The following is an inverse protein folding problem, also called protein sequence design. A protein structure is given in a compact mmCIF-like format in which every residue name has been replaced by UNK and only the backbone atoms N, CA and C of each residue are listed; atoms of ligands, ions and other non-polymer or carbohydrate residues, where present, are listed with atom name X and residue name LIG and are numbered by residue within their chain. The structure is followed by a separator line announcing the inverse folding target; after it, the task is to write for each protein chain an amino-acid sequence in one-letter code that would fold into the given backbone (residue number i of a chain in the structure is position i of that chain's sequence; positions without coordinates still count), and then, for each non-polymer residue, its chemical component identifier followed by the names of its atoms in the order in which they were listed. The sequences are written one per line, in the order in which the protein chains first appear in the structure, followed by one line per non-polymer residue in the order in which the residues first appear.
data_IF_411498034413
#
_entry.id   IF_411498034413
#
_cell.length_a   1.000
_cell.length_b   1.000
_cell.length_c   1.000
_cell.angle_alpha   90.00
_cell.angle_beta   90.00
_cell.angle_gamma   90.00
#
_symmetry.space_group_name_H-M   'P 1'
#
loop_
_entity.id
_entity.type
_entity.pdbx_description
1 polymer ?
#
# COMPACT_ATOMS: atom_id res chain seq x y z
N UNK A 1 15.33 -3.10 14.80
CA UNK A 1 14.39 -4.54 14.73
C UNK A 1 12.98 -3.51 13.90
N UNK A 2 12.55 -5.05 13.56
CA UNK A 2 10.83 -5.19 12.78
C UNK A 2 10.57 -3.42 12.63
N UNK A 3 10.12 -2.83 13.94
CA UNK A 3 9.18 -1.70 14.01
C UNK A 3 10.28 -0.42 14.10
N UNK A 4 11.60 -0.44 13.34
CA UNK A 4 12.67 0.46 13.16
C UNK A 4 11.84 1.91 12.40
N UNK A 5 10.92 1.03 11.06
CA UNK A 5 10.37 2.50 10.41
C UNK A 5 9.01 3.32 11.03
N UNK A 6 8.57 3.15 12.17
CA UNK A 6 7.75 3.54 12.92
C UNK A 6 8.44 4.31 13.57
N UNK A 7 8.05 6.10 13.28
CA UNK A 7 8.23 7.52 14.20
C UNK A 7 7.83 7.79 15.44
N UNK A 8 6.30 7.09 15.39
CA UNK A 8 5.37 7.44 16.18
C UNK A 8 6.42 6.28 17.52
N UNK A 9 6.33 7.15 18.82
CA UNK A 9 6.62 6.02 19.66
C UNK A 9 5.85 5.31 20.14
N UNK A 10 4.85 5.72 20.75
CA UNK A 10 3.26 5.04 20.72
C UNK A 10 3.14 3.96 20.15
N UNK A 11 2.81 4.10 18.47
CA UNK A 11 2.53 3.32 17.51
C UNK A 11 3.51 2.11 17.26
N UNK A 12 5.04 2.51 17.34
CA UNK A 12 5.76 1.82 17.66
C UNK A 12 5.70 0.62 18.84
N UNK A 13 5.59 1.06 20.02
CA UNK A 13 5.07 0.18 21.23
C UNK A 13 4.06 -0.99 21.01
N UNK A 14 2.81 -0.24 19.85
CA UNK A 14 1.48 -1.52 19.69
C UNK A 14 2.18 -2.35 18.24
N UNK A 15 3.39 -1.94 17.84
CA UNK A 15 4.20 -3.28 17.08
C UNK A 15 4.98 -3.86 17.36
N UNK A 16 5.30 -3.88 18.52
CA UNK A 16 6.08 -4.28 19.16
C UNK A 16 5.62 -5.23 19.93
N UNK A 17 4.29 -4.78 20.52
CA UNK A 17 3.25 -5.72 21.22
C UNK A 17 2.99 -6.53 20.08
N UNK A 18 2.04 -6.51 19.34
CA UNK A 18 1.40 -7.36 17.89
C UNK A 18 2.69 -8.28 17.56
N UNK A 19 3.97 -7.65 17.21
CA UNK A 19 4.80 -9.02 16.50
C UNK A 19 4.91 -9.95 17.85
N UNK A 20 5.19 -9.90 19.23
CA UNK A 20 5.47 -10.48 20.21
C UNK A 20 4.36 -11.66 20.36
N UNK A 21 3.04 -11.48 19.43
CA UNK A 21 1.80 -12.59 19.45
C UNK A 21 2.03 -13.05 18.44
N UNK A 22 2.77 -12.38 17.42
CA UNK A 22 2.82 -12.91 15.98
C UNK A 22 3.61 -14.19 15.79
N UNK A 23 2.78 -15.16 14.92
CA UNK A 23 3.58 -16.10 14.10
C UNK A 23 4.68 -15.43 13.13
N UNK A 24 6.01 -15.41 13.04
CA UNK A 24 6.95 -14.97 12.22
C UNK A 24 6.96 -15.85 10.84
N UNK A 25 6.49 -16.98 11.20
CA UNK A 25 6.85 -18.49 10.32
C UNK A 25 5.98 -18.55 9.19
N UNK A 26 4.72 -18.27 9.95
CA UNK A 26 3.17 -18.17 9.06
C UNK A 26 3.57 -16.34 8.13
N UNK A 27 3.73 -15.43 8.90
CA UNK A 27 3.78 -14.17 8.04
C UNK A 27 5.27 -14.42 6.72
N UNK A 28 6.49 -14.93 7.50
CA UNK A 28 7.18 -15.44 6.24
C UNK A 28 6.67 -16.16 5.14
N UNK A 29 6.12 -17.48 5.19
CA UNK A 29 5.25 -18.65 4.40
C UNK A 29 5.01 -17.37 2.50
N UNK A 30 4.57 -16.56 3.01
CA UNK A 30 4.12 -15.58 1.90
C UNK A 30 5.05 -15.44 1.24
N UNK A 31 6.43 -15.08 1.80
CA UNK A 31 7.60 -14.64 0.75
C UNK A 31 8.18 -15.64 0.42
N UNK A 32 8.61 -17.00 1.46
CA UNK A 32 9.16 -18.52 0.68
C UNK A 32 8.40 -19.13 -0.41
N UNK A 33 6.98 -18.90 -0.56
CA UNK A 33 6.22 -19.54 -1.24
C UNK A 33 5.89 -18.50 -2.68
N UNK A 34 5.84 -17.01 -2.58
CA UNK A 34 5.69 -15.97 -3.64
C UNK A 34 7.28 -15.66 -4.16
N UNK A 35 8.08 -15.19 -3.37
CA UNK A 35 9.03 -14.74 -3.82
C UNK A 35 9.57 -15.29 -5.22
N UNK A 36 10.04 -14.84 -6.04
CA UNK A 36 11.10 -15.55 -7.12
C UNK A 36 12.38 -15.98 -6.79
N UNK A 37 13.11 -17.14 -7.23
CA UNK A 37 13.99 -17.60 -6.87
C UNK A 37 14.70 -18.20 -8.45
N UNK A 38 16.22 -18.11 -8.31
CA UNK A 38 16.93 -18.18 -9.38
C UNK A 38 17.00 -20.55 -9.66
N UNK A 39 16.62 -20.70 -10.57
CA UNK A 39 16.33 -19.96 -12.38
C UNK A 39 15.16 -19.02 -12.21
N UNK A 40 15.70 -17.71 -12.78
CA UNK A 40 14.41 -16.66 -12.98
C UNK A 40 14.03 -17.38 -14.09
N UNK A 41 12.59 -17.04 -14.20
CA UNK A 41 11.60 -17.89 -15.31
C UNK A 41 10.55 -16.32 -15.62
N UNK A 42 10.59 -15.99 -16.78
CA UNK A 42 9.47 -15.40 -17.26
C UNK A 42 8.28 -15.49 -16.51
N UNK A 43 7.65 -14.83 -16.11
CA UNK A 43 5.89 -15.44 -15.85
C UNK A 43 5.48 -14.56 -17.59
N UNK A 44 4.92 -15.95 -17.98
CA UNK A 44 3.78 -15.33 -19.08
C UNK A 44 3.00 -16.01 -19.26
N UNK A 45 2.08 -15.95 -18.14
CA UNK A 45 0.71 -15.61 -17.35
C UNK A 45 -0.15 -14.83 -18.32
N UNK A 46 -1.33 -15.06 -18.72
CA UNK A 46 -2.21 -13.94 -19.25
C UNK A 46 -2.21 -12.94 -18.26
N UNK A 47 -2.29 -11.64 -18.07
CA UNK A 47 -2.39 -10.36 -17.71
C UNK A 47 -4.04 -9.94 -17.56
N UNK A 48 -4.40 -10.62 -16.13
CA UNK A 48 -5.94 -10.26 -15.72
C UNK A 48 -5.95 -8.79 -15.03
N UNK A 49 -5.88 -7.50 -16.04
CA UNK A 49 -6.47 -6.49 -15.52
C UNK A 49 -7.43 -6.37 -14.47
N UNK A 50 -7.33 -5.18 -13.45
CA UNK A 50 -7.87 -5.00 -11.96
C UNK A 50 -9.42 -4.48 -12.67
N UNK A 51 -10.47 -5.06 -12.29
CA UNK A 51 -12.11 -4.53 -13.54
C UNK A 51 -12.28 -3.78 -11.85
N UNK A 52 -11.90 -3.23 -10.89
CA UNK A 52 -12.30 -2.43 -9.66
C UNK A 52 -11.74 -0.94 -9.94
N UNK A 53 -12.32 0.50 -9.73
CA UNK A 53 -12.07 1.58 -9.47
C UNK A 53 -10.68 1.11 -8.58
N UNK A 54 -9.48 1.72 -8.65
CA UNK A 54 -8.01 1.55 -7.78
C UNK A 54 -7.51 3.18 -6.92
N UNK A 55 -7.59 3.15 -5.72
CA UNK A 55 -6.96 4.11 -5.37
C UNK A 55 -5.59 3.52 -4.61
N UNK A 56 -4.41 4.38 -4.91
CA UNK A 56 -3.03 3.79 -4.94
C UNK A 56 -2.54 4.95 -4.22
N UNK A 57 -1.52 4.70 -3.28
CA UNK A 57 -0.57 5.58 -2.74
C UNK A 57 0.61 5.22 -2.56
N UNK A 58 1.47 6.27 -2.90
CA UNK A 58 3.16 5.56 -2.65
C UNK A 58 3.91 6.71 -2.01
N UNK A 59 4.82 6.60 -1.64
CA UNK A 59 5.84 7.01 -1.12
C UNK A 59 6.79 7.95 -1.79
N UNK A 60 7.36 8.72 -2.64
CA UNK A 60 8.52 9.03 -3.07
C UNK A 60 9.96 8.55 -2.80
N UNK A 61 9.84 8.35 -1.15
CA UNK A 61 11.21 8.04 -0.74
C UNK A 61 11.23 6.44 -1.00
N UNK A 62 9.93 6.26 -1.14
CA UNK A 62 9.78 4.53 -1.12
C UNK A 62 11.80 3.56 -1.53
N UNK A 63 12.16 2.76 -0.84
CA UNK A 63 13.57 2.25 -1.46
C UNK A 63 13.48 0.93 -1.49
N UNK A 64 11.92 0.29 -1.05
CA UNK A 64 11.61 -1.07 -1.49
C UNK A 64 11.18 -1.38 -3.30
N UNK A 65 10.01 -0.31 -3.26
CA UNK A 65 9.39 -0.07 -4.39
C UNK A 65 9.52 1.28 -5.27
N UNK A 66 10.57 1.09 -6.14
CA UNK A 66 10.50 2.35 -6.27
C UNK A 66 9.66 3.07 -7.23
N UNK A 67 10.17 4.53 -7.64
CA UNK A 67 8.42 5.56 -8.07
C UNK A 67 8.02 5.10 -9.51
N UNK A 68 9.41 4.93 -10.06
CA UNK A 68 9.46 4.51 -11.32
C UNK A 68 8.57 3.24 -11.71
N UNK A 69 8.31 2.14 -10.34
CA UNK A 69 7.66 1.38 -10.49
C UNK A 69 6.00 1.76 -11.13
N UNK A 70 5.87 2.75 -10.36
CA UNK A 70 4.29 3.22 -11.25
C UNK A 70 4.16 4.00 -12.21
N UNK A 71 5.53 3.64 -13.40
CA UNK A 71 5.16 3.90 -14.84
C UNK A 71 4.34 2.85 -15.37
N UNK A 72 3.26 3.21 -16.03
CA UNK A 72 2.37 2.26 -17.37
C UNK A 72 1.68 1.66 -15.98
N UNK A 73 1.77 1.63 -15.18
CA UNK A 73 0.27 0.76 -13.67
C UNK A 73 -1.02 1.26 -14.56
N UNK A 74 -1.22 1.96 -15.23
CA UNK A 74 -2.85 2.78 -15.63
C UNK A 74 -3.40 1.00 -16.75
N UNK A 75 -2.32 0.78 -17.44
CA UNK A 75 -2.44 -0.45 -18.27
C UNK A 75 -2.84 -1.70 -17.56
N UNK A 76 -3.10 -1.78 -16.30
CA UNK A 76 -3.35 -2.81 -15.52
C UNK A 76 -4.76 -2.65 -14.76
N UNK A 77 -5.27 -1.93 -15.06
CA UNK A 77 -7.04 -0.91 -14.43
C UNK A 77 -7.44 -0.79 -15.69
N UNK A 78 -8.61 -1.53 -15.88
CA UNK A 78 -9.96 -1.08 -16.28
C UNK A 78 -10.66 -0.03 -16.27
N UNK A 79 -10.81 0.30 -15.45
CA UNK A 79 -11.23 1.48 -14.57
C UNK A 79 -10.41 2.70 -14.51
N UNK A 80 -11.31 3.28 -13.33
CA UNK A 80 -9.95 4.51 -12.96
C UNK A 80 -9.07 4.06 -11.80
N UNK A 81 -8.21 4.82 -12.11
CA UNK A 81 -6.62 5.03 -11.22
C UNK A 81 -6.49 6.37 -10.79
N UNK A 82 -6.59 6.32 -9.04
CA UNK A 82 -6.54 7.52 -8.70
C UNK A 82 -5.06 7.04 -7.87
N UNK A 83 -4.45 8.13 -8.27
CA UNK A 83 -2.81 7.93 -8.07
C UNK A 83 -2.33 9.08 -6.64
N UNK A 84 -2.20 9.04 -5.82
CA UNK A 84 -1.69 9.56 -4.80
C UNK A 84 0.08 9.47 -4.71
N UNK A 85 1.20 10.22 -5.14
CA UNK A 85 2.03 10.34 -4.32
C UNK A 85 1.96 11.24 -3.43
N UNK A 86 3.32 10.80 -2.40
CA UNK A 86 3.47 11.62 -1.14
C UNK A 86 4.92 11.81 -0.88
N UNK A 87 5.39 13.17 -1.39
CA UNK A 87 6.94 13.23 -1.12
C UNK A 87 7.43 13.15 -0.12
N UNK A 88 8.70 12.69 0.57
CA UNK A 88 9.03 12.42 1.76
C UNK A 88 8.70 11.45 2.56
N UNK A 89 7.93 10.61 2.22
CA UNK A 89 7.16 9.75 2.69
C UNK A 89 8.25 8.33 1.85
N UNK A 90 8.09 7.54 2.65
CA UNK A 90 8.52 6.03 2.20
C UNK A 90 8.28 4.62 2.23
N UNK A 91 8.21 3.69 2.37
CA UNK A 91 7.58 2.80 1.87
C UNK A 91 6.20 2.24 2.68
N UNK A 92 6.03 3.04 4.10
CA UNK A 92 4.76 2.91 4.72
C UNK A 92 4.25 3.63 4.85
N UNK A 93 3.88 4.94 3.96
CA UNK A 93 3.38 5.91 3.65
C UNK A 93 1.79 6.17 4.39
N UNK A 94 1.30 5.41 4.68
CA UNK A 94 0.13 5.09 5.52
C UNK A 94 0.37 5.26 6.93
N UNK A 95 1.76 5.60 7.78
CA UNK A 95 2.13 5.48 8.64
C UNK A 95 2.65 6.84 8.72
N UNK A 96 3.73 7.49 7.71
CA UNK A 96 4.21 8.29 7.09
C UNK A 96 3.35 9.62 7.21
N UNK A 97 2.19 9.58 6.55
CA UNK A 97 1.17 10.45 6.30
C UNK A 97 -0.19 9.84 6.36
N UNK A 98 -0.21 9.53 7.67
CA UNK A 98 -2.05 9.10 8.11
C UNK A 98 -3.08 9.67 7.91
N UNK A 99 -3.03 11.00 8.10
CA UNK A 99 -3.53 11.92 8.23
C UNK A 99 -4.45 11.99 6.64
N UNK A 100 -3.38 11.97 5.98
CA UNK A 100 -3.39 12.50 4.41
C UNK A 100 -4.25 11.58 3.68
N UNK A 101 -3.83 9.94 3.90
CA UNK A 101 -4.29 9.20 3.74
C UNK A 101 -5.39 8.28 4.17
N UNK A 102 -5.98 8.71 5.49
CA UNK A 102 -7.08 8.78 6.01
C UNK A 102 -8.10 9.39 5.36
N UNK A 103 -8.37 10.55 5.50
CA UNK A 103 -8.71 11.46 4.27
C UNK A 103 -9.25 11.45 2.99
N UNK A 104 -7.97 11.12 1.91
CA UNK A 104 -8.17 10.50 0.77
C UNK A 104 -9.15 9.32 0.66
N UNK A 105 -8.91 8.52 1.48
CA UNK A 105 -9.42 7.34 1.23
C UNK A 105 -11.10 7.44 1.46
N UNK A 106 -11.43 8.34 2.81
CA UNK A 106 -12.93 8.22 2.77
C UNK A 106 -13.35 9.23 2.06
N UNK A 107 -12.97 10.01 1.17
CA UNK A 107 -13.61 11.11 0.12
C UNK A 107 -13.72 10.30 -1.12
N UNK A 108 -12.26 9.32 -1.55
CA UNK A 108 -12.75 8.42 -2.97
C UNK A 108 -14.01 7.43 -2.76
N UNK A 109 -14.07 6.86 -1.34
CA UNK A 109 -15.10 5.96 -1.05
C UNK A 109 -16.13 6.63 -1.31
N UNK A 110 -16.24 7.87 -0.70
CA UNK A 110 -18.11 8.59 -1.13
C UNK A 110 -18.25 8.73 -2.48
N UNK A 111 -17.38 9.50 -3.04
CA UNK A 111 -17.04 9.19 -5.05
C UNK A 111 -18.17 8.00 -5.65
N UNK A 112 -17.25 6.90 -4.73
CA UNK A 112 -17.27 5.85 -5.53
C UNK A 112 -18.63 5.13 -5.11
N UNK A 113 -19.21 5.78 -3.99
CA UNK A 113 -20.19 4.54 -3.12
C UNK A 113 -21.63 5.84 -3.39
N UNK A 114 -21.28 6.99 -3.61
CA UNK A 114 -22.27 7.85 -4.00
C UNK A 114 -23.22 8.65 -3.02
N UNK A 115 -22.11 8.16 -1.81
CA UNK A 115 -22.67 8.61 -0.41
C UNK A 115 -21.94 10.10 -0.37
N UNK A 116 -22.79 11.56 -0.55
CA UNK A 116 -23.11 12.65 -0.01
C UNK A 116 -23.08 12.59 1.31
N UNK A 117 -21.59 12.77 1.92
CA UNK A 117 -21.58 13.33 3.75
C UNK A 117 -22.07 14.58 3.41
N UNK A 118 -23.96 14.59 3.75
CA UNK A 118 -24.59 15.49 4.04
C UNK A 118 -23.83 16.62 5.86
N UNK A 119 -22.77 17.20 5.39
CA UNK A 119 -22.32 18.46 6.11
C UNK A 119 -23.12 19.15 6.53
N UNK A 120 -23.86 18.82 7.22
CA UNK A 120 -24.97 20.09 8.47
C UNK A 120 -24.02 21.05 8.51
N UNK A 121 -24.45 21.97 8.04
CA UNK A 121 -24.41 23.63 8.67
C UNK A 121 -24.30 24.29 10.24
#
# INVERSE_FOLDING_TARGET
GLSGWVKSKEARARYVEAFQRSDFEAMLNYYKRNYPRPPYKEDTSPVVPVKAPVLMFHGLNDRALLPAALNDTWKWVEKDLTLVTVPGSGHFVQQDAAELVSRTMRMWLDLKTGHRSTSSR
#
